data_IF_800138759975
#
_entry.id   IF_800138759975
#
_cell.length_a   1.000
_cell.length_b   1.000
_cell.length_c   1.000
_cell.angle_alpha   90.00
_cell.angle_beta   90.00
_cell.angle_gamma   90.00
#
_symmetry.space_group_name_H-M   'P 1'
#
loop_
_entity.id
_entity.type
_entity.pdbx_description
1 polymer ?
#
# COMPACT_ATOMS: atom_id res chain seq x y z
N UNK A 1 12.00 -21.26 3.18
CA UNK A 1 10.74 -21.14 4.79
C UNK A 1 10.37 -19.98 4.14
N UNK A 2 9.36 -19.60 4.59
CA UNK A 2 8.50 -18.29 4.39
C UNK A 2 8.70 -17.57 5.84
N UNK A 3 9.48 -16.16 5.69
CA UNK A 3 9.92 -15.53 6.70
C UNK A 3 9.03 -14.89 7.37
N UNK A 4 7.51 -14.59 6.82
CA UNK A 4 6.42 -14.55 7.41
C UNK A 4 5.88 -15.77 6.79
N UNK A 5 4.67 -16.33 8.09
CA UNK A 5 3.73 -17.15 7.82
C UNK A 5 2.16 -16.57 8.65
N UNK A 6 1.25 -16.50 7.86
CA UNK A 6 -0.18 -16.17 8.75
C UNK A 6 -1.04 -17.49 8.76
N UNK A 7 -1.42 -17.92 9.46
CA UNK A 7 -2.35 -19.27 9.31
C UNK A 7 -3.84 -18.80 10.08
N UNK A 8 -5.09 -19.13 9.46
CA UNK A 8 -6.17 -19.04 9.96
C UNK A 8 -6.45 -17.61 10.44
N UNK A 9 -6.18 -16.70 10.33
CA UNK A 9 -5.47 -15.14 11.36
C UNK A 9 -7.07 -14.71 11.08
N UNK A 10 -7.74 -14.54 12.04
CA UNK A 10 -8.94 -13.62 12.26
C UNK A 10 -8.84 -12.41 13.43
N UNK A 11 -9.58 -11.56 13.30
CA UNK A 11 -9.22 -10.35 14.33
C UNK A 11 -10.85 -9.82 14.58
N UNK A 12 -11.10 -9.38 15.73
CA UNK A 12 -12.33 -8.81 15.96
C UNK A 12 -12.02 -7.73 16.57
N UNK A 13 -12.52 -6.43 16.40
CA UNK A 13 -12.42 -5.28 16.94
C UNK A 13 -13.97 -4.96 17.54
N UNK A 14 -13.88 -4.51 18.88
CA UNK A 14 -15.14 -3.19 19.55
C UNK A 14 -15.12 -2.56 18.68
N UNK A 15 -16.50 -1.92 18.43
CA UNK A 15 -16.53 -0.23 17.60
C UNK A 15 -16.26 0.56 18.62
N UNK A 16 -15.14 1.68 17.90
CA UNK A 16 -15.12 2.78 19.07
C UNK A 16 -16.14 3.59 19.91
N UNK A 17 -17.11 4.06 18.90
CA UNK A 17 -18.56 4.10 19.46
C UNK A 17 -18.82 3.51 21.04
N UNK A 18 -18.35 2.31 21.44
CA UNK A 18 -18.92 1.78 22.34
C UNK A 18 -17.67 1.84 23.51
N UNK A 19 -16.54 2.16 23.22
CA UNK A 19 -15.52 2.38 24.37
C UNK A 19 -15.51 3.99 25.00
N UNK A 20 -16.64 4.65 25.23
CA UNK A 20 -17.32 5.54 26.25
C UNK A 20 -17.30 4.79 27.16
N UNK A 21 -16.66 4.54 28.22
CA UNK A 21 -16.44 3.86 29.78
C UNK A 21 -16.55 5.08 30.25
N UNK A 22 -17.91 5.68 30.21
CA UNK A 22 -18.49 6.55 30.94
C UNK A 22 -19.08 5.31 32.06
N UNK A 23 -19.01 5.02 33.23
CA UNK A 23 -19.69 3.82 33.83
C UNK A 23 -21.50 4.18 34.57
N UNK A 24 -21.18 5.64 34.48
CA UNK A 24 -22.60 6.41 35.05
C UNK A 24 -23.42 6.34 33.35
N UNK A 25 -22.77 6.33 32.29
CA UNK A 25 -23.64 6.12 30.80
C UNK A 25 -24.19 4.82 30.67
N UNK A 26 -23.74 3.88 31.38
CA UNK A 26 -23.57 2.43 30.99
C UNK A 26 -25.29 2.16 32.25
N UNK A 27 -24.91 2.73 32.93
CA UNK A 27 -25.82 2.72 34.55
C UNK A 27 -27.16 3.20 34.18
N UNK A 28 -27.03 4.81 33.44
CA UNK A 28 -28.23 4.97 32.72
C UNK A 28 -28.89 4.26 31.31
N UNK A 29 -27.80 3.50 30.59
CA UNK A 29 -28.41 3.19 29.35
C UNK A 29 -29.34 1.61 29.94
N UNK A 30 -28.69 1.11 31.16
CA UNK A 30 -29.56 -0.42 31.04
C UNK A 30 -31.15 0.23 32.52
N UNK A 31 -30.79 1.34 33.19
CA UNK A 31 -31.78 1.58 33.58
C UNK A 31 -33.42 1.91 32.73
N UNK A 32 -32.95 2.97 31.38
CA UNK A 32 -33.40 3.12 30.86
C UNK A 32 -33.99 1.88 29.26
N UNK A 33 -33.63 1.15 30.01
CA UNK A 33 -33.88 -0.43 28.93
C UNK A 33 -33.26 -0.22 27.22
N UNK A 34 -32.21 0.86 27.57
CA UNK A 34 -31.42 0.67 26.41
C UNK A 34 -30.08 0.56 25.94
N UNK A 35 -29.72 -0.39 26.98
CA UNK A 35 -27.85 -1.23 27.06
C UNK A 35 -28.06 -1.78 25.94
N UNK A 36 -27.07 -1.75 24.47
CA UNK A 36 -26.81 -2.37 23.90
C UNK A 36 -25.05 -3.14 24.07
N UNK A 37 -25.30 -4.09 24.29
CA UNK A 37 -24.14 -4.83 24.18
C UNK A 37 -22.99 -4.93 22.99
N UNK A 38 -21.86 -4.66 23.43
CA UNK A 38 -21.02 -3.94 22.19
C UNK A 38 -20.92 -5.20 20.90
N UNK A 39 -21.08 -4.31 19.89
CA UNK A 39 -21.07 -5.54 18.82
C UNK A 39 -19.41 -5.86 18.54
N UNK A 40 -19.07 -6.56 18.28
CA UNK A 40 -17.61 -7.19 17.65
C UNK A 40 -17.82 -6.89 15.97
N UNK A 41 -17.21 -5.74 15.51
CA UNK A 41 -17.28 -6.08 13.95
C UNK A 41 -16.12 -7.04 14.04
N UNK A 42 -15.82 -7.91 13.04
CA UNK A 42 -14.43 -8.22 12.07
C UNK A 42 -14.46 -7.59 11.15
N UNK A 43 -13.03 -7.97 11.14
CA UNK A 43 -12.01 -6.61 10.77
C UNK A 43 -10.91 -7.28 9.64
N UNK A 44 -10.84 -8.41 10.31
CA UNK A 44 -10.07 -9.59 9.22
C UNK A 44 -10.81 -11.05 9.66
N UNK A 45 -10.62 -12.35 8.83
CA UNK A 45 -11.36 -13.37 8.42
C UNK A 45 -10.47 -14.26 8.19
N UNK A 46 -10.08 -15.51 8.46
CA UNK A 46 -9.36 -16.46 7.77
C UNK A 46 -8.48 -16.26 6.89
N UNK A 47 -7.31 -15.28 7.31
CA UNK A 47 -6.24 -14.96 6.32
C UNK A 47 -5.38 -15.74 6.28
N UNK A 48 -4.72 -16.07 5.60
CA UNK A 48 -3.72 -16.83 5.38
C UNK A 48 -3.10 -16.24 4.13
N UNK A 49 -1.84 -15.67 4.53
CA UNK A 49 -0.59 -15.51 3.85
C UNK A 49 1.28 -16.17 4.24
N UNK A 50 1.67 -16.41 3.00
CA UNK A 50 3.36 -16.71 3.37
C UNK A 50 3.99 -15.70 2.65
N UNK A 51 5.37 -15.03 3.02
CA UNK A 51 5.96 -14.55 2.53
C UNK A 51 7.37 -14.80 2.85
N UNK A 52 8.20 -14.72 1.37
CA UNK A 52 9.54 -15.72 1.44
C UNK A 52 10.35 -14.45 1.51
N UNK A 53 11.96 -14.70 1.51
CA UNK A 53 12.91 -14.32 2.19
C UNK A 53 13.26 -13.26 0.73
N UNK A 54 13.62 -11.83 0.62
CA UNK A 54 13.61 -10.75 -0.29
C UNK A 54 12.55 -10.93 -1.12
N UNK A 55 11.34 -11.02 -0.83
CA UNK A 55 10.42 -11.06 -1.80
C UNK A 55 9.42 -9.76 -1.60
N UNK A 56 9.08 -9.11 -2.31
CA UNK A 56 8.31 -7.79 -2.15
C UNK A 56 6.88 -7.81 -2.94
N UNK A 57 6.18 -7.77 -1.93
CA UNK A 57 4.59 -7.92 -1.99
C UNK A 57 3.73 -6.46 -1.93
N UNK A 58 2.99 -6.31 -2.52
CA UNK A 58 2.23 -5.25 -2.21
C UNK A 58 0.23 -5.92 -2.02
N UNK A 59 0.13 -4.88 -0.93
CA UNK A 59 -1.24 -5.06 -0.76
C UNK A 59 -2.07 -4.02 -1.13
N UNK A 60 -3.19 -4.69 -1.71
CA UNK A 60 -4.35 -3.77 -2.42
C UNK A 60 -5.61 -4.07 -1.87
N UNK A 61 -6.51 -3.01 -1.77
CA UNK A 61 -7.54 -2.97 -1.77
C UNK A 61 -8.25 -1.66 -1.35
N UNK A 62 -9.56 -1.24 -0.90
CA UNK A 62 -10.41 -0.39 -0.58
C UNK A 62 -10.39 0.10 0.44
N UNK A 63 -10.32 1.43 1.27
CA UNK A 63 -10.32 1.81 2.22
C UNK A 63 -11.08 1.03 3.47
N UNK A 64 -10.85 0.89 4.45
CA UNK A 64 -11.58 -0.28 5.23
C UNK A 64 -10.98 -1.82 5.16
N UNK A 65 -10.43 -1.95 4.26
CA UNK A 65 -10.81 -3.53 3.97
C UNK A 65 -9.59 -4.31 4.66
N UNK A 66 -8.83 -3.69 5.74
CA UNK A 66 -8.08 -4.04 6.66
C UNK A 66 -6.50 -4.24 6.96
N UNK A 67 -6.30 -3.77 5.33
CA UNK A 67 -4.24 -3.48 4.99
C UNK A 67 -4.48 -3.32 6.57
N UNK A 68 -3.73 -1.88 6.55
CA UNK A 68 -2.85 -1.68 7.94
C UNK A 68 -3.54 -2.77 8.96
N UNK A 69 -4.40 -3.02 9.27
CA UNK A 69 -4.75 -3.94 10.10
C UNK A 69 -3.70 -4.78 10.36
N UNK A 70 -3.68 -5.71 8.93
CA UNK A 70 -3.10 -6.98 8.99
C UNK A 70 -1.42 -6.51 8.76
N UNK A 71 -1.03 -5.43 8.29
CA UNK A 71 0.51 -5.06 8.72
C UNK A 71 0.74 -4.79 10.39
N UNK A 72 -0.15 -4.40 11.09
CA UNK A 72 0.34 -3.97 12.67
C UNK A 72 -0.15 -5.34 13.00
N UNK A 73 -1.02 -6.41 12.92
CA UNK A 73 -0.71 -7.71 12.99
C UNK A 73 0.75 -8.35 13.25
N UNK A 74 0.71 -8.58 11.27
CA UNK A 74 2.08 -8.85 11.18
C UNK A 74 3.57 -8.69 11.63
N UNK A 75 3.66 -7.11 12.49
CA UNK A 75 4.61 -5.79 12.98
C UNK A 75 4.54 -6.52 14.53
N UNK A 76 3.35 -7.64 14.32
CA UNK A 76 3.29 -7.59 16.36
C UNK A 76 2.71 -6.40 17.22
N UNK A 77 2.21 -5.58 16.64
CA UNK A 77 1.70 -4.18 17.06
C UNK A 77 0.26 -5.43 17.94
N UNK A 78 -0.42 -5.31 17.19
CA UNK A 78 -1.88 -6.14 17.26
C UNK A 78 -1.42 -7.64 17.30
N UNK A 79 -2.37 -8.58 18.38
CA UNK A 79 -2.62 -9.72 18.55
C UNK A 79 -3.73 -10.16 17.43
N UNK A 80 -4.02 -11.26 17.20
CA UNK A 80 -5.09 -12.07 16.36
C UNK A 80 -6.50 -12.39 17.27
N UNK A 81 -7.41 -12.67 17.26
CA UNK A 81 -8.55 -13.24 18.35
C UNK A 81 -8.68 -14.68 17.97
N UNK A 82 -8.13 -14.91 16.54
CA UNK A 82 -7.76 -16.68 16.33
C UNK A 82 -6.90 -17.08 15.00
N UNK A 83 -6.05 -17.82 15.20
CA UNK A 83 -5.00 -18.09 14.13
C UNK A 83 -3.58 -17.85 14.91
N UNK A 84 -2.85 -17.24 13.81
CA UNK A 84 -1.30 -17.79 14.72
C UNK A 84 -0.57 -16.97 12.89
N UNK A 85 0.23 -16.26 14.01
CA UNK A 85 1.53 -15.73 13.04
C UNK A 85 2.85 -16.12 13.45
N UNK A 86 3.62 -16.20 12.49
CA UNK A 86 4.83 -16.50 12.85
C UNK A 86 5.60 -15.42 12.05
N UNK A 87 7.02 -15.13 12.04
CA UNK A 87 8.05 -14.04 11.66
C UNK A 87 9.15 -14.47 12.22
N UNK A 88 10.13 -14.52 10.86
CA UNK A 88 11.92 -15.11 11.24
C UNK A 88 12.38 -14.05 10.67
N UNK A 89 12.57 -13.07 11.61
CA UNK A 89 13.70 -11.81 11.18
C UNK A 89 12.93 -10.76 11.78
N UNK A 90 13.99 -9.97 11.93
CA UNK A 90 13.64 -8.27 12.64
C UNK A 90 12.75 -7.50 11.54
N UNK A 91 11.10 -6.82 11.92
CA UNK A 91 10.77 -6.08 10.91
C UNK A 91 11.20 -4.48 11.38
N UNK A 92 11.13 -3.70 10.37
CA UNK A 92 11.04 -2.39 10.62
C UNK A 92 9.63 -1.78 9.72
N UNK A 93 8.74 -1.39 10.74
CA UNK A 93 7.07 -1.02 10.48
C UNK A 93 7.46 0.29 10.41
N UNK A 94 7.53 0.78 8.94
CA UNK A 94 7.34 2.58 9.17
C UNK A 94 5.52 2.66 8.72
N UNK A 95 4.84 2.20 9.74
CA UNK A 95 3.23 2.26 9.75
C UNK A 95 2.72 3.50 10.50
N UNK A 96 3.44 3.60 12.01
CA UNK A 96 2.92 4.86 12.59
C UNK A 96 4.45 4.93 13.17
N UNK A 97 4.76 5.73 11.99
CA UNK A 97 6.34 6.71 12.83
C UNK A 97 5.78 7.26 13.83
N UNK A 98 6.52 7.33 14.85
CA UNK A 98 6.41 8.08 16.07
C UNK A 98 5.28 7.52 17.27
N UNK A 99 4.59 6.54 17.41
CA UNK A 99 4.16 5.41 17.79
C UNK A 99 5.15 4.91 18.84
N UNK A 100 4.93 4.74 20.22
CA UNK A 100 5.91 4.40 21.15
C UNK A 100 6.82 4.73 21.64
N UNK A 101 7.35 6.17 21.09
CA UNK A 101 7.74 7.34 21.55
C UNK A 101 7.50 7.70 23.16
N UNK A 102 8.59 7.37 24.41
CA UNK A 102 8.13 8.45 25.61
C UNK A 102 8.05 9.95 25.72
N UNK A 103 7.16 10.90 26.00
CA UNK A 103 7.16 12.00 25.47
C UNK A 103 7.78 12.96 26.57
N UNK A 104 8.53 12.57 27.48
CA UNK A 104 9.09 13.15 28.77
C UNK A 104 10.64 11.97 28.61
N UNK A 105 11.07 11.23 27.92
CA UNK A 105 12.51 10.58 27.30
C UNK A 105 12.65 12.19 26.46
N UNK A 106 14.51 12.26 27.17
CA UNK A 106 15.04 12.72 25.30
C UNK A 106 14.73 12.07 24.09
N UNK A 107 15.23 12.79 23.39
CA UNK A 107 15.69 11.99 22.33
C UNK A 107 16.61 11.26 21.94
N UNK A 108 17.88 11.38 22.64
CA UNK A 108 19.08 10.37 23.13
C UNK A 108 18.76 9.22 23.48
N UNK A 109 17.39 8.97 24.55
CA UNK A 109 16.74 8.35 25.35
C UNK A 109 16.04 7.61 24.12
N UNK A 110 14.70 7.97 23.72
CA UNK A 110 14.03 7.37 22.72
C UNK A 110 14.98 6.26 21.98
N UNK A 111 15.72 6.93 20.66
CA UNK A 111 16.30 6.08 19.88
C UNK A 111 16.79 4.93 20.80
N UNK A 112 17.33 4.89 21.36
CA UNK A 112 18.16 3.93 22.55
C UNK A 112 16.63 2.92 22.96
N UNK A 113 15.29 3.90 22.91
CA UNK A 113 14.32 3.05 23.73
C UNK A 113 13.55 2.43 22.67
N UNK A 114 13.29 3.07 21.61
CA UNK A 114 12.25 2.52 20.49
C UNK A 114 13.55 1.61 19.58
N UNK A 115 14.93 1.66 19.58
CA UNK A 115 15.36 0.66 19.18
C UNK A 115 15.18 -0.43 19.43
N UNK A 116 15.30 -1.03 20.43
CA UNK A 116 14.90 -1.83 21.62
C UNK A 116 13.76 -2.50 21.46
N UNK A 117 12.86 -1.75 21.47
CA UNK A 117 11.02 -1.97 20.84
C UNK A 117 11.14 -2.77 19.87
N UNK A 118 12.05 -2.15 18.79
CA UNK A 118 12.20 -2.84 17.26
C UNK A 118 12.89 -3.95 17.31
N UNK A 119 13.64 -4.14 18.39
CA UNK A 119 14.29 -5.93 18.68
C UNK A 119 16.11 -5.51 18.35
N UNK A 120 16.24 -4.60 18.23
CA UNK A 120 17.66 -4.27 18.54
C UNK A 120 18.26 -4.27 19.87
N UNK A 121 19.68 -4.50 19.46
CA UNK A 121 20.20 -4.64 21.04
C UNK A 121 20.61 -2.77 21.30
N UNK A 122 20.39 -2.86 22.98
CA UNK A 122 20.51 -1.68 23.63
C UNK A 122 22.52 -1.05 23.18
N UNK A 123 23.11 -1.93 23.17
CA UNK A 123 24.62 -1.64 22.91
C UNK A 123 24.47 -1.44 21.50
N UNK A 124 24.34 -1.82 20.71
CA UNK A 124 23.90 -1.28 18.84
C UNK A 124 23.44 -0.01 19.07
N UNK A 125 22.01 0.11 19.89
CA UNK A 125 21.24 1.73 19.36
C UNK A 125 22.26 2.72 19.53
N UNK A 126 23.08 2.55 21.00
CA UNK A 126 24.11 3.25 21.20
C UNK A 126 24.73 4.05 20.61
N UNK A 127 25.75 2.80 19.48
CA UNK A 127 26.48 3.31 19.02
C UNK A 127 25.94 4.35 17.46
N UNK A 128 24.47 4.12 17.32
CA UNK A 128 23.89 4.59 16.09
C UNK A 128 23.21 5.99 16.84
N UNK A 129 23.38 6.43 17.76
CA UNK A 129 22.70 8.07 18.18
C UNK A 129 22.98 8.76 17.29
N UNK A 130 24.31 8.92 16.99
CA UNK A 130 24.75 10.35 15.91
C UNK A 130 24.22 10.05 14.33
N UNK A 131 24.52 9.26 13.78
CA UNK A 131 23.56 8.95 12.87
C UNK A 131 22.24 8.70 12.42
N UNK A 132 21.70 8.38 13.83
CA UNK A 132 19.92 8.48 13.68
C UNK A 132 19.73 10.31 13.81
N UNK A 133 20.62 11.30 14.50
CA UNK A 133 20.25 12.44 14.75
C UNK A 133 20.68 13.19 13.45
N UNK A 134 21.67 13.28 12.91
CA UNK A 134 22.47 13.62 11.99
C UNK A 134 20.76 13.45 10.82
N UNK A 135 20.85 12.27 10.54
CA UNK A 135 20.07 11.54 9.10
C UNK A 135 18.80 12.77 9.39
N UNK A 136 17.91 12.73 10.88
CA UNK A 136 16.73 13.22 11.13
C UNK A 136 17.04 14.47 10.74
N UNK A 137 17.57 14.93 11.02
CA UNK A 137 18.37 16.29 11.09
C UNK A 137 18.32 17.12 12.76
N UNK A 138 18.00 16.48 13.70
CA UNK A 138 17.64 16.73 14.67
C UNK A 138 18.93 16.72 16.03
N UNK A 139 19.97 16.78 15.44
CA UNK A 139 21.52 16.61 15.82
C UNK A 139 21.44 17.48 17.31
N UNK A 140 21.02 19.04 17.00
CA UNK A 140 21.02 20.24 18.24
C UNK A 140 19.51 20.25 19.07
N UNK A 141 18.90 18.83 18.62
CA UNK A 141 17.78 18.74 19.87
C UNK A 141 17.91 17.88 20.43
N UNK A 142 18.82 16.82 20.20
CA UNK A 142 19.01 15.57 21.33
C UNK A 142 19.07 15.18 22.84
N UNK A 143 18.90 16.42 23.56
CA UNK A 143 18.34 16.03 24.77
C UNK A 143 17.47 16.79 25.13
N UNK A 144 16.58 17.20 24.18
CA UNK A 144 15.44 17.82 24.38
C UNK A 144 14.26 16.76 24.35
N UNK A 145 13.02 17.11 25.80
CA UNK A 145 11.78 16.08 25.92
C UNK A 145 11.24 15.72 24.47
N UNK A 146 11.09 14.47 24.20
CA UNK A 146 9.88 14.50 22.98
C UNK A 146 8.99 14.88 22.60
N UNK A 147 8.69 15.19 23.31
CA UNK A 147 6.86 16.37 23.55
C UNK A 147 7.07 17.78 23.26
N UNK A 148 8.46 18.19 22.96
CA UNK A 148 8.87 19.46 22.48
C UNK A 148 9.10 19.67 20.96
N UNK A 149 8.61 18.17 20.34
CA UNK A 149 9.00 18.22 18.89
C UNK A 149 7.61 18.47 18.04
N UNK A 150 8.02 19.07 16.88
CA UNK A 150 6.77 19.38 15.92
C UNK A 150 6.47 17.47 15.60
N UNK A 151 5.11 17.78 14.61
CA UNK A 151 4.91 16.01 14.66
C UNK A 151 5.55 15.41 13.14
N UNK A 152 6.02 16.65 12.60
CA UNK A 152 7.52 15.96 11.10
C UNK A 152 8.30 16.18 11.82
N UNK A 153 9.28 16.70 12.88
CA UNK A 153 9.88 15.69 13.75
C UNK A 153 10.14 14.52 14.50
N UNK A 154 8.99 14.32 14.74
CA UNK A 154 8.64 13.11 15.39
C UNK A 154 8.97 11.89 14.04
N UNK A 155 8.01 12.27 13.08
CA UNK A 155 8.17 11.21 12.33
C UNK A 155 9.36 11.20 11.29
N UNK A 156 10.15 12.44 11.31
CA UNK A 156 11.92 12.34 11.52
C UNK A 156 12.18 11.15 12.00
N UNK A 157 12.14 11.52 12.88
CA UNK A 157 12.96 10.63 14.07
C UNK A 157 12.61 9.09 14.24
N UNK A 158 11.38 8.69 14.12
CA UNK A 158 10.81 7.46 13.91
C UNK A 158 11.51 7.19 12.46
N UNK A 159 11.11 7.50 11.87
CA UNK A 159 11.93 6.81 10.16
C UNK A 159 13.61 6.41 10.32
N UNK A 160 14.19 7.62 11.05
CA UNK A 160 15.64 7.27 10.97
C UNK A 160 16.38 6.67 11.65
N UNK A 161 15.47 6.42 12.75
CA UNK A 161 15.46 4.94 13.82
C UNK A 161 14.83 3.56 13.10
N UNK A 162 14.10 3.57 12.40
CA UNK A 162 13.68 2.21 12.06
C UNK A 162 14.60 2.15 10.82
N UNK A 163 15.21 2.97 9.88
CA UNK A 163 15.49 2.53 9.07
C UNK A 163 17.62 2.42 8.86
N UNK A 164 17.68 3.24 10.28
CA UNK A 164 19.20 3.14 10.66
C UNK A 164 19.92 1.67 10.59
N UNK A 165 19.41 0.51 10.64
CA UNK A 165 19.81 -0.41 10.74
C UNK A 165 19.03 -1.49 9.60
N UNK A 166 19.73 -2.24 9.05
CA UNK A 166 18.87 -3.12 7.84
C UNK A 166 18.52 -3.84 8.85
N UNK A 167 16.65 -3.84 8.41
CA UNK A 167 15.74 -4.51 8.81
C UNK A 167 15.52 -6.16 7.54
N UNK A 168 15.20 -6.93 8.26
CA UNK A 168 15.05 -8.20 7.40
C UNK A 168 13.82 -8.03 6.26
N UNK A 169 12.83 -7.46 7.69
CA UNK A 169 11.84 -7.07 6.73
C UNK A 169 11.54 -5.79 6.95
N UNK A 170 11.06 -4.95 5.76
CA UNK A 170 10.53 -3.70 5.99
C UNK A 170 9.12 -4.09 5.49
N UNK A 171 8.12 -3.06 6.07
CA UNK A 171 6.90 -2.71 5.81
C UNK A 171 6.52 -1.03 6.07
N UNK A 172 5.73 -0.87 4.71
CA UNK A 172 5.96 0.43 4.12
C UNK A 172 4.08 0.35 4.20
N UNK A 173 3.69 1.54 5.14
CA UNK A 173 2.15 1.61 4.51
C UNK A 173 2.20 3.20 4.32
N UNK A 174 1.60 3.99 2.98
CA UNK A 174 1.33 5.02 2.23
C UNK A 174 2.38 6.32 3.35
N UNK A 175 3.60 5.82 3.88
CA UNK A 175 4.10 6.73 4.68
C UNK A 175 5.27 7.70 4.01
N UNK A 176 5.72 7.46 2.92
CA UNK A 176 7.29 7.83 2.14
C UNK A 176 6.57 9.59 1.95
N UNK A 177 5.54 10.18 2.83
CA UNK A 177 5.60 11.85 3.15
C UNK A 177 5.59 11.97 4.51
N UNK A 178 6.61 11.78 4.47
CA UNK A 178 7.48 12.53 6.12
C UNK A 178 8.50 13.31 5.65
N UNK A 179 7.95 14.45 6.72
CA UNK A 179 8.81 16.29 6.52
C UNK A 179 8.41 16.65 4.94
N UNK A 180 9.61 17.46 4.50
CA UNK A 180 9.56 18.44 3.59
C UNK A 180 9.88 17.63 2.47
N UNK A 181 10.14 18.66 1.39
CA UNK A 181 10.82 18.18 -0.49
C UNK A 181 12.34 17.27 -0.05
N UNK A 182 12.79 17.71 0.97
CA UNK A 182 14.07 17.71 0.72
C UNK A 182 14.32 16.19 1.81
N UNK A 183 13.86 16.16 2.93
CA UNK A 183 13.66 14.84 3.69
C UNK A 183 13.06 13.67 2.54
N UNK A 184 12.12 13.88 2.21
CA UNK A 184 11.28 12.94 1.53
C UNK A 184 12.23 12.32 0.51
N UNK A 185 13.19 13.22 -0.21
CA UNK A 185 14.45 12.42 -1.42
C UNK A 185 15.19 12.37 -0.72
N UNK A 186 15.83 12.24 1.05
CA UNK A 186 16.48 11.47 1.65
C UNK A 186 16.06 10.08 2.15
N UNK A 187 14.31 10.30 2.44
CA UNK A 187 13.87 8.84 3.02
C UNK A 187 13.99 7.73 1.11
N UNK A 188 13.04 8.46 -0.03
CA UNK A 188 13.40 7.55 -0.90
C UNK A 188 14.67 6.70 -1.60
N UNK A 189 15.57 7.62 -1.05
CA UNK A 189 16.93 6.87 -1.43
C UNK A 189 17.34 5.98 -0.27
N UNK A 190 17.00 5.96 0.75
CA UNK A 190 17.70 4.63 2.23
C UNK A 190 16.19 3.57 2.00
N UNK A 191 15.09 4.13 1.30
CA UNK A 191 13.81 2.79 0.91
C UNK A 191 14.43 2.08 -0.28
N UNK A 192 14.98 3.05 -1.36
CA UNK A 192 15.65 2.41 -2.78
C UNK A 192 16.48 1.43 -2.35
N UNK A 193 17.71 1.80 -1.38
CA UNK A 193 18.86 1.03 -0.91
C UNK A 193 18.31 -0.35 0.16
N UNK A 194 16.87 -0.27 0.60
CA UNK A 194 16.65 -2.07 0.70
C UNK A 194 15.95 -2.39 -0.37
N UNK A 195 15.32 -2.02 -1.23
CA UNK A 195 14.37 -2.50 -2.56
C UNK A 195 15.81 -3.72 -3.22
N UNK A 196 17.11 -2.52 -3.28
CA UNK A 196 18.08 -3.17 -4.37
C UNK A 196 18.71 -4.58 -3.66
N UNK A 197 18.87 -4.34 -2.00
CA UNK A 197 19.78 -5.00 -1.48
C UNK A 197 18.81 -6.43 -1.17
N UNK A 198 17.88 -7.24 -1.94
CA UNK A 198 16.81 -8.08 -1.35
C UNK A 198 16.38 -8.55 -0.46
N UNK A 199 16.11 -7.18 0.39
CA UNK A 199 15.17 -7.29 1.57
C UNK A 199 13.84 -7.57 1.74
N UNK A 200 12.90 -8.32 2.23
CA UNK A 200 11.89 -8.72 2.35
C UNK A 200 10.65 -7.27 2.37
N UNK A 201 9.79 -6.88 1.57
CA UNK A 201 9.41 -5.83 1.46
C UNK A 201 7.77 -6.05 1.58
N UNK A 202 7.00 -5.42 2.26
CA UNK A 202 5.84 -5.31 2.27
C UNK A 202 5.26 -3.98 2.14
N UNK A 203 4.47 -3.94 0.99
CA UNK A 203 4.08 -1.81 0.83
C UNK A 203 2.01 -2.11 0.80
N UNK A 204 1.88 -1.25 1.52
CA UNK A 204 -0.05 -0.49 0.66
C UNK A 204 1.20 0.65 0.20
N UNK A 205 0.29 0.85 -0.99
CA UNK A 205 0.25 2.19 -1.48
C UNK A 205 -0.95 1.88 -2.76
N UNK A 206 -1.43 3.86 -2.62
CA UNK A 206 -2.38 3.98 -3.22
C UNK A 206 -1.95 3.74 -5.03
N UNK A 207 -0.70 4.02 -5.34
CA UNK A 207 0.05 3.80 -6.74
C UNK A 207 -0.26 2.28 -7.09
N UNK A 208 -1.08 1.97 -7.79
CA UNK A 208 -1.39 0.80 -8.61
C UNK A 208 -0.10 0.42 -9.69
N UNK A 209 0.24 1.86 -10.37
CA UNK A 209 1.31 1.40 -11.18
C UNK A 209 2.51 1.27 -10.27
N UNK A 210 2.91 2.38 -9.02
CA UNK A 210 4.17 1.36 -8.35
C UNK A 210 4.27 0.01 -8.08
N UNK A 211 3.00 -0.72 -7.67
CA UNK A 211 3.17 -1.83 -6.87
C UNK A 211 2.96 -2.68 -8.44
N UNK A 212 2.31 -2.77 -9.04
CA UNK A 212 2.59 -3.54 -10.36
C UNK A 212 4.26 -3.70 -10.89
N UNK A 213 5.17 -2.45 -10.84
CA UNK A 213 6.30 -2.25 -12.04
C UNK A 213 7.22 -2.75 -10.72
N UNK A 214 7.01 -2.42 -9.10
CA UNK A 214 7.77 -2.78 -8.48
C UNK A 214 7.58 -3.78 -7.34
N UNK A 215 6.75 -4.70 -7.32
CA UNK A 215 6.09 -5.81 -6.54
C UNK A 215 6.09 -6.60 -7.98
N UNK A 216 6.41 -8.25 -7.01
CA UNK A 216 6.41 -9.83 -7.68
C UNK A 216 5.31 -9.73 -8.05
N UNK A 217 4.70 -9.29 -6.58
CA UNK A 217 3.38 -10.29 -5.94
C UNK A 217 2.66 -9.23 -5.17
N UNK A 218 1.30 -9.16 -5.48
CA UNK A 218 -0.06 -8.90 -5.10
C UNK A 218 -0.78 -9.47 -4.10
N UNK A 219 -1.61 -8.90 -3.31
CA UNK A 219 -2.27 -9.21 -2.46
C UNK A 219 -3.43 -8.47 -2.32
N UNK A 220 -4.49 -8.69 -2.36
CA UNK A 220 -5.74 -7.57 -2.40
C UNK A 220 -6.51 -8.36 -1.63
N UNK A 221 -6.94 -7.59 -0.54
CA UNK A 221 -7.82 -7.79 0.43
C UNK A 221 -8.86 -6.82 0.32
N UNK A 222 -10.36 -7.83 0.57
CA UNK A 222 -11.65 -7.13 0.41
C UNK A 222 -12.10 -7.40 1.68
N UNK A 223 -13.04 -6.57 2.32
CA UNK A 223 -14.11 -6.91 3.70
C UNK A 223 -13.49 -7.66 4.71
N UNK A 224 -12.07 -7.71 5.15
CA UNK A 224 -11.46 -8.46 5.45
C UNK A 224 -10.89 -10.19 5.43
N UNK A 225 -10.97 -10.35 4.15
CA UNK A 225 -10.67 -11.25 3.57
C UNK A 225 -9.71 -11.43 2.13
N UNK A 226 -8.69 -12.33 1.66
CA UNK A 226 -7.76 -12.45 0.78
C UNK A 226 -8.42 -12.78 -0.14
N UNK A 227 -9.06 -12.04 -1.40
CA UNK A 227 -9.49 -12.21 -2.70
C UNK A 227 -8.43 -12.54 -4.09
N UNK A 228 -7.52 -12.02 -3.85
CA UNK A 228 -6.18 -12.57 -5.27
C UNK A 228 -5.07 -12.28 -4.06
N UNK A 229 -4.54 -13.18 -4.87
CA UNK A 229 -2.62 -13.62 -3.80
C UNK A 229 -1.96 -14.31 -5.09
N UNK A 230 -1.56 -13.43 -5.89
CA UNK A 230 -0.61 -13.73 -7.30
C UNK A 230 0.23 -12.88 -8.04
N UNK A 231 0.54 -12.92 -8.83
CA UNK A 231 1.60 -11.95 -9.81
C UNK A 231 0.83 -10.34 -9.28
N UNK A 232 1.99 -9.36 -9.30
CA UNK A 232 1.51 -8.27 -9.03
C UNK A 232 0.46 -7.42 -10.01
N UNK A 233 1.62 -7.62 -11.64
CA UNK A 233 0.57 -7.04 -12.55
C UNK A 233 -0.87 -7.73 -12.91
N UNK A 234 -1.47 -8.79 -12.39
CA UNK A 234 -2.74 -9.33 -12.67
C UNK A 234 -3.24 -8.66 -11.46
N UNK A 235 -2.74 -9.05 -10.20
CA UNK A 235 -3.81 -8.47 -8.97
C UNK A 235 -4.04 -6.72 -9.31
N UNK A 236 -3.43 -5.82 -9.81
CA UNK A 236 -3.53 -4.69 -9.95
C UNK A 236 -4.46 -4.78 -11.09
N UNK A 237 -4.58 -4.86 -11.85
CA UNK A 237 -5.28 -5.32 -13.01
C UNK A 237 -6.70 -5.57 -12.76
N UNK A 238 -6.93 -6.99 -11.60
CA UNK A 238 -8.19 -7.17 -11.46
C UNK A 238 -8.76 -6.29 -10.47
N UNK A 239 -7.96 -5.73 -9.33
CA UNK A 239 -8.63 -4.45 -8.62
C UNK A 239 -9.03 -3.46 -9.08
N UNK A 240 -8.21 -2.87 -10.19
CA UNK A 240 -8.89 -1.80 -10.72
C UNK A 240 -9.68 -2.36 -11.89
N UNK A 241 -9.74 -3.29 -12.30
CA UNK A 241 -11.28 -3.68 -13.19
C UNK A 241 -12.22 -3.74 -11.92
N UNK A 242 -12.21 -4.06 -10.43
CA UNK A 242 -13.15 -4.04 -9.54
C UNK A 242 -13.47 -2.75 -9.08
N UNK A 243 -13.32 -1.39 -9.87
CA UNK A 243 -13.65 0.01 -8.70
C UNK A 243 -14.51 0.04 -9.81
N UNK A 244 -15.65 1.16 -9.64
CA UNK A 244 -16.65 1.58 -9.91
C UNK A 244 -15.80 2.16 -11.03
N UNK A 245 -16.31 3.36 -12.70
CA UNK A 245 -16.12 4.25 -12.67
C UNK A 245 -15.94 6.03 -12.19
N UNK A 246 -16.44 5.73 -10.97
CA UNK A 246 -16.19 6.93 -9.95
C UNK A 246 -14.63 7.36 -9.20
N UNK A 247 -14.44 5.80 -9.05
CA UNK A 247 -13.58 5.67 -8.15
C UNK A 247 -12.38 5.13 -8.91
N UNK A 248 -12.26 5.31 -10.10
CA UNK A 248 -10.87 5.11 -10.99
C UNK A 248 -10.08 5.96 -10.23
N UNK A 249 -8.91 5.75 -10.52
CA UNK A 249 -7.68 6.06 -9.96
C UNK A 249 -6.72 7.13 -10.38
N UNK A 250 -6.55 8.39 -10.05
CA UNK A 250 -5.81 9.57 -10.67
C UNK A 250 -4.84 9.30 -11.91
N UNK A 251 -3.88 8.07 -11.52
CA UNK A 251 -3.16 7.34 -12.37
C UNK A 251 -3.78 6.68 -13.69
N UNK A 252 -5.09 6.34 -13.65
CA UNK A 252 -5.44 5.32 -14.66
C UNK A 252 -6.26 6.72 -15.55
N UNK A 253 -6.01 7.49 -14.71
CA UNK A 253 -7.18 9.08 -16.03
C UNK A 253 -5.84 9.51 -16.58
N UNK A 254 -4.61 9.62 -15.55
CA UNK A 254 -3.70 10.26 -16.28
C UNK A 254 -3.02 9.39 -17.39
N UNK A 255 -3.04 8.30 -17.18
CA UNK A 255 -2.73 6.92 -18.52
C UNK A 255 -3.58 7.17 -19.52
N UNK A 256 -5.13 7.09 -19.38
CA UNK A 256 -5.74 7.67 -20.28
C UNK A 256 -5.47 8.68 -21.13
N UNK A 257 -5.37 9.71 -20.90
CA UNK A 257 -4.74 11.12 -21.35
C UNK A 257 -3.44 10.90 -21.98
N UNK A 258 -2.40 10.11 -21.46
CA UNK A 258 -1.58 9.89 -22.52
C UNK A 258 -1.62 8.76 -23.53
N UNK A 259 -2.86 8.41 -23.47
CA UNK A 259 -3.50 7.26 -24.59
C UNK A 259 -4.11 8.58 -25.46
N UNK A 260 -4.61 9.49 -25.13
CA UNK A 260 -4.91 10.45 -25.78
C UNK A 260 -4.23 11.05 -26.93
N UNK A 261 -3.06 12.11 -25.90
CA UNK A 261 -1.53 12.73 -26.39
C UNK A 261 -1.42 11.54 -27.38
N UNK A 262 -0.81 10.38 -27.12
CA UNK A 262 -0.32 9.43 -28.14
C UNK A 262 -1.18 9.52 -29.03
N UNK A 263 -2.57 9.48 -29.47
CA UNK A 263 -3.67 9.27 -30.66
C UNK A 263 -3.52 10.64 -31.39
N UNK A 264 -2.98 11.70 -30.52
CA UNK A 264 -3.21 12.95 -31.68
C UNK A 264 -1.71 12.96 -32.19
N UNK A 265 -1.06 12.58 -31.51
CA UNK A 265 0.33 12.65 -31.95
C UNK A 265 0.74 11.88 -32.74
N UNK A 266 -0.01 10.65 -33.10
CA UNK A 266 0.11 10.02 -34.31
C UNK A 266 -0.21 10.36 -35.49
N UNK A 267 1.01 10.13 -37.00
CA UNK A 267 0.42 10.88 -38.12
C UNK A 267 -0.94 10.83 -38.72
N UNK A 268 -1.54 9.71 -38.41
CA UNK A 268 -3.05 9.25 -38.86
C UNK A 268 -4.33 9.81 -37.87
N UNK A 269 -3.92 10.41 -36.36
CA UNK A 269 -4.48 11.05 -35.14
C UNK A 269 -5.33 10.41 -34.72
N UNK A 270 -5.02 8.87 -34.79
CA UNK A 270 -5.71 7.59 -34.11
C UNK A 270 -4.64 6.52 -33.44
N UNK A 271 -4.90 5.52 -33.35
CA UNK A 271 -4.08 4.53 -32.72
C UNK A 271 -4.98 3.48 -32.16
N UNK A 272 -4.58 2.10 -32.76
CA UNK A 272 -4.98 1.13 -32.73
C UNK A 272 -5.05 0.80 -31.02
N UNK A 273 -5.66 0.06 -30.39
CA UNK A 273 -5.69 -0.50 -28.98
C UNK A 273 -5.63 -1.84 -28.31
N UNK A 274 -5.36 -2.68 -27.66
CA UNK A 274 -6.30 -3.91 -27.08
C UNK A 274 -5.64 -3.99 -25.59
N UNK A 275 -6.54 -5.11 -24.89
CA UNK A 275 -6.21 -4.82 -23.95
C UNK A 275 -5.37 -6.24 -23.61
N UNK A 276 -5.54 -5.85 -22.41
CA UNK A 276 -4.29 -7.54 -22.02
C UNK A 276 -4.71 -8.50 -20.94
N UNK A 277 -5.88 -8.54 -21.17
CA UNK A 277 -6.83 -9.93 -20.20
C UNK A 277 -7.20 -10.35 -21.37
N UNK A 278 -7.33 -11.77 -20.86
CA UNK A 278 -7.25 -12.79 -21.75
C UNK A 278 -8.99 -13.73 -21.85
N UNK A 279 -10.20 -12.46 -21.56
CA UNK A 279 -11.06 -12.78 -21.24
C UNK A 279 -11.65 -12.18 -22.37
N UNK A 280 -12.93 -12.36 -23.08
CA UNK A 280 -13.87 -12.41 -24.30
C UNK A 280 -13.64 -10.60 -24.32
N UNK A 281 -13.39 -9.53 -23.58
CA UNK A 281 -13.28 -8.34 -23.68
C UNK A 281 -11.78 -7.94 -23.95
N UNK A 282 -10.77 -8.58 -23.13
CA UNK A 282 -9.46 -8.50 -23.78
C UNK A 282 -9.01 -9.30 -25.34
N UNK A 283 -9.89 -9.55 -25.89
CA UNK A 283 -9.97 -10.03 -27.23
C UNK A 283 -10.65 -8.90 -28.01
N UNK A 284 -11.32 -7.79 -27.71
CA UNK A 284 -11.11 -6.51 -28.53
C UNK A 284 -10.32 -5.51 -28.80
N UNK A 285 -10.68 -5.47 -29.91
CA UNK A 285 -9.19 -4.44 -30.13
C UNK A 285 -10.56 -3.20 -30.77
N UNK A 286 -9.72 -2.00 -30.31
CA UNK A 286 -10.52 -1.01 -30.20
C UNK A 286 -9.41 0.25 -30.63
N UNK A 287 -10.08 1.37 -32.15
CA UNK A 287 -9.44 2.56 -32.16
C UNK A 287 -9.57 3.17 -31.70
N UNK A 288 -8.13 4.24 -30.95
CA UNK A 288 -8.86 5.61 -30.44
C UNK A 288 -8.44 6.20 -31.36
N UNK A 289 -9.27 7.63 -31.31
CA UNK A 289 -9.41 9.17 -32.02
C UNK A 289 -9.98 10.03 -31.47
N UNK A 290 -9.17 10.83 -31.00
CA UNK A 290 -9.60 11.81 -30.15
C UNK A 290 -10.17 11.42 -28.60
N UNK A 291 -11.07 11.65 -27.99
CA UNK A 291 -11.07 11.28 -26.67
C UNK A 291 -12.06 10.04 -26.60
N UNK A 292 -11.85 9.31 -27.89
CA UNK A 292 -13.14 8.13 -27.64
C UNK A 292 -12.46 7.19 -27.90
N UNK A 293 -12.80 5.46 -27.66
CA UNK A 293 -12.43 4.33 -28.27
C UNK A 293 -13.63 3.64 -29.19
N UNK A 294 -13.82 3.43 -30.23
CA UNK A 294 -14.44 2.53 -31.26
C UNK A 294 -14.12 0.85 -31.33
N UNK A 295 -14.99 0.15 -31.30
CA UNK A 295 -14.82 -1.08 -31.12
C UNK A 295 -14.81 -1.55 -32.81
N UNK A 296 -13.60 -2.02 -33.08
CA UNK A 296 -13.48 -2.82 -34.30
C UNK A 296 -13.85 -4.08 -34.47
N UNK A 297 -15.28 -4.17 -35.39
CA UNK A 297 -15.88 -5.55 -34.92
C UNK A 297 -15.32 -5.97 -36.66
N UNK A 298 -14.91 -5.77 -37.50
CA UNK A 298 -14.41 -6.56 -38.73
C UNK A 298 -13.10 -6.83 -39.08
N UNK A 299 -12.52 -7.71 -38.98
CA UNK A 299 -10.85 -7.35 -39.18
C UNK A 299 -10.51 -7.92 -40.22
N UNK A 300 -11.40 -7.27 -41.60
CA UNK A 300 -11.11 -7.41 -42.90
C UNK A 300 -10.90 -5.11 -43.07
N UNK A 301 -11.31 -4.85 -41.70
CA UNK A 301 -10.87 -3.27 -41.49
C UNK A 301 -9.16 -3.24 -42.14
N UNK A 302 -8.75 -4.00 -41.01
CA UNK A 302 -7.06 -4.20 -40.83
C UNK A 302 -6.83 -4.15 -42.09
N UNK A 303 -7.28 -4.98 -43.28
CA UNK A 303 -6.77 -4.76 -44.60
C UNK A 303 -6.77 -3.37 -45.30
N UNK A 304 -7.72 -3.07 -44.84
CA UNK A 304 -8.78 -1.85 -45.61
C UNK A 304 -7.85 -0.75 -45.55
N UNK A 305 -7.26 -0.57 -44.25
CA UNK A 305 -6.73 0.30 -43.41
C UNK A 305 -5.69 0.65 -43.28
N UNK A 306 -4.69 -0.61 -43.49
CA UNK A 306 -3.30 -0.68 -43.77
C UNK A 306 -2.90 -0.84 -42.50
N UNK A 307 -3.31 -1.07 -41.60
CA UNK A 307 -2.91 -1.00 -40.28
C UNK A 307 -2.28 -2.68 -40.12
N UNK A 308 -1.35 -2.69 -39.33
CA UNK A 308 -0.55 -4.22 -38.90
C UNK A 308 -0.94 -4.80 -37.05
N UNK A 309 -0.81 -5.77 -36.92
CA UNK A 309 -0.90 -6.13 -35.98
C UNK A 309 0.22 -6.20 -34.70
N UNK A 310 1.01 -5.28 -35.36
CA UNK A 310 2.52 -5.40 -34.78
C UNK A 310 2.11 -3.64 -34.34
N UNK A 311 1.33 -3.13 -34.73
CA UNK A 311 0.92 -1.01 -34.74
C UNK A 311 -0.25 -1.29 -33.23
N UNK A 312 -0.43 -2.74 -33.00
CA UNK A 312 -1.27 -2.59 -31.95
C UNK A 312 -0.84 -2.32 -30.52
N UNK A 313 -1.29 -1.26 -29.89
CA UNK A 313 -0.69 -0.97 -28.29
C UNK A 313 -1.72 -1.47 -27.40
N UNK A 314 -0.75 -2.29 -26.69
CA UNK A 314 -1.43 -3.08 -25.83
C UNK A 314 -1.45 -2.42 -24.23
N UNK A 315 -2.92 -2.30 -23.95
CA UNK A 315 -3.06 -1.01 -22.42
C UNK A 315 -3.43 -2.03 -21.59
N UNK A 316 -3.31 -1.73 -20.43
CA UNK A 316 -4.49 -2.05 -19.13
C UNK A 316 -5.66 -2.27 -19.15
N UNK A 317 -6.55 -2.88 -18.83
CA UNK A 317 -8.34 -3.18 -19.82
C UNK A 317 -9.08 -1.93 -18.46
N UNK A 318 -8.20 -1.38 -17.40
CA UNK A 318 -9.01 -0.28 -16.89
C UNK A 318 -8.85 0.64 -17.43
N UNK A 319 -8.10 1.14 -18.38
CA UNK A 319 -7.46 2.61 -19.01
C UNK A 319 -8.46 2.11 -20.00
N UNK A 320 -8.66 0.92 -20.70
CA UNK A 320 -9.44 0.79 -21.75
C UNK A 320 -10.99 1.05 -21.11
N UNK A 321 -11.13 0.71 -20.13
CA UNK A 321 -12.32 0.95 -19.69
C UNK A 321 -12.99 2.56 -19.58
N UNK A 322 -11.82 2.98 -19.19
CA UNK A 322 -11.75 4.58 -19.38
C UNK A 322 -12.18 5.22 -20.26
N UNK A 323 -11.86 4.71 -20.91
CA UNK A 323 -12.00 5.46 -22.47
C UNK A 323 -13.16 5.81 -22.57
N UNK A 324 -13.79 6.66 -22.96
CA UNK A 324 -15.27 6.16 -23.20
C UNK A 324 -15.91 6.10 -25.13
N UNK A 325 -16.71 4.92 -25.04
CA UNK A 325 -17.12 4.26 -25.81
C UNK A 325 -17.66 5.36 -27.01
N UNK A 326 -17.70 5.27 -28.40
CA UNK A 326 -18.17 5.73 -29.50
C UNK A 326 -18.58 4.92 -30.19
N UNK A 327 -19.63 5.22 -31.52
CA UNK A 327 -20.28 3.57 -32.27
C UNK A 327 -19.19 2.74 -32.67
N UNK A 328 -19.27 1.60 -32.82
CA UNK A 328 -18.62 0.26 -33.98
C UNK A 328 -18.28 0.98 -34.87
N UNK A 329 -16.98 0.62 -35.00
CA UNK A 329 -16.53 0.49 -36.77
C UNK A 329 -16.61 -0.61 -37.53
N UNK A 330 -17.30 -1.36 -38.67
CA UNK A 330 -17.78 -1.91 -39.32
C UNK A 330 -16.77 -2.08 -40.67
#
# INVERSE_FOLDING_TARGET
MPVISVENVTLRRRTQEELSYDLKRVLFSIVENKYRPPTKRRVLHNVNLSVERGEKIGILGPNGSGKSTLLKLISGILKPTTGKITVDGRIAPLIELGAGFDQDLSLVDNIVYYGVLLGFMRSEMKSRIDSVLEFAELYDHRNEPFKSLSSGMMARLGFAIATDIRPEILILDEVLSVGDESFRRKCAERIQRFWDAHSTIIVVSHDLGFIRDSCERAIWLDKGEVVFDGPSWEGASRYLASLAPDDVPEIVMRDRDAVFERARSHPRGEIVVRGLADDAEGHKVYLVRGSRKYWVTDLDWYNRTGYAWKDIVHLDDAIIRAIPEGEPIF
#
